data_IF_939057859429
#
_entry.id   IF_939057859429
#
_cell.length_a   1.000
_cell.length_b   1.000
_cell.length_c   1.000
_cell.angle_alpha   90.00
_cell.angle_beta   90.00
_cell.angle_gamma   90.00
#
_symmetry.space_group_name_H-M   'P 1'
#
loop_
_entity.id
_entity.type
_entity.pdbx_description
1 polymer ?
#
# COMPACT_ATOMS: atom_id res chain seq x y z
N UNK A 1 0.93 -14.19 -17.62
CA UNK A 1 2.14 -13.94 -17.36
C UNK A 1 1.62 -12.35 -17.57
N UNK A 2 2.31 -11.83 -16.44
CA UNK A 2 1.59 -10.05 -16.23
C UNK A 2 2.93 -9.49 -15.94
N UNK A 3 3.94 -9.88 -15.97
CA UNK A 3 5.00 -9.29 -15.66
C UNK A 3 5.02 -7.55 -16.03
N UNK A 4 5.03 -7.81 -17.24
CA UNK A 4 4.98 -6.56 -17.98
C UNK A 4 4.20 -6.07 -18.95
N UNK A 5 4.04 -4.99 -19.37
CA UNK A 5 2.76 -4.16 -19.68
C UNK A 5 3.64 -3.28 -20.73
N UNK A 6 2.82 -3.80 -22.03
CA UNK A 6 3.41 -3.27 -23.41
C UNK A 6 2.43 -1.69 -23.54
N UNK A 7 3.33 -0.98 -24.19
CA UNK A 7 2.76 0.23 -24.83
C UNK A 7 3.28 0.46 -25.95
N UNK A 8 2.40 1.59 -26.35
CA UNK A 8 2.77 1.80 -27.86
C UNK A 8 2.74 3.45 -28.11
N UNK A 9 2.70 3.98 -27.02
CA UNK A 9 2.97 5.52 -27.24
C UNK A 9 3.59 6.23 -26.01
N UNK A 10 4.09 7.33 -26.22
CA UNK A 10 4.75 7.76 -24.63
C UNK A 10 3.58 8.04 -23.92
N UNK A 11 2.68 8.66 -24.01
CA UNK A 11 0.93 8.62 -23.25
C UNK A 11 1.06 7.78 -22.08
N UNK A 12 0.96 6.87 -23.26
CA UNK A 12 0.81 5.20 -22.30
C UNK A 12 1.97 5.08 -21.42
N UNK A 13 3.09 5.38 -21.83
CA UNK A 13 3.77 4.96 -20.91
C UNK A 13 3.97 6.07 -19.94
N UNK A 14 3.55 6.94 -19.97
CA UNK A 14 3.72 8.52 -18.70
C UNK A 14 2.49 7.91 -17.91
N UNK A 15 1.04 7.48 -18.02
CA UNK A 15 -0.01 7.12 -17.62
C UNK A 15 0.38 5.91 -16.53
N UNK A 16 1.14 4.77 -17.40
CA UNK A 16 1.70 3.36 -16.96
C UNK A 16 2.26 3.87 -15.54
N UNK A 17 3.38 4.27 -15.64
CA UNK A 17 4.79 4.79 -14.72
C UNK A 17 3.50 5.64 -13.64
N UNK A 18 2.60 6.34 -13.72
CA UNK A 18 2.04 7.41 -12.78
C UNK A 18 1.75 6.28 -11.76
N UNK A 19 0.77 5.41 -12.65
CA UNK A 19 -0.35 4.79 -11.88
C UNK A 19 0.71 3.58 -11.21
N UNK A 20 1.56 3.21 -12.06
CA UNK A 20 2.66 2.20 -10.75
C UNK A 20 3.07 2.91 -9.76
N UNK A 21 3.49 4.09 -9.61
CA UNK A 21 3.87 4.89 -8.73
C UNK A 21 3.25 5.83 -7.90
N UNK A 22 1.40 5.64 -7.59
CA UNK A 22 0.59 6.46 -7.47
C UNK A 22 -0.10 5.86 -5.55
N UNK A 23 0.60 4.66 -5.65
CA UNK A 23 1.04 4.38 -4.29
C UNK A 23 2.11 3.31 -3.35
N UNK A 24 2.09 2.57 -4.53
CA UNK A 24 3.81 1.93 -4.02
C UNK A 24 5.14 3.15 -4.15
N UNK A 25 5.59 3.04 -3.42
CA UNK A 25 6.73 3.16 -3.28
C UNK A 25 8.24 2.59 -3.93
N UNK A 26 8.02 1.29 -2.79
CA UNK A 26 9.51 0.18 -2.89
C UNK A 26 8.85 -1.03 -2.40
N UNK A 27 10.09 -2.00 -2.08
CA UNK A 27 9.91 -3.23 -1.75
C UNK A 27 11.44 -3.53 -1.47
N UNK A 28 11.59 -4.53 -0.01
CA UNK A 28 12.62 -5.05 0.15
C UNK A 28 12.39 -6.10 0.83
N UNK A 29 13.35 -7.08 0.64
CA UNK A 29 13.72 -8.39 2.22
C UNK A 29 13.87 -8.08 3.29
N UNK A 30 13.14 -8.32 3.85
CA UNK A 30 13.98 -8.29 5.53
C UNK A 30 13.61 -9.62 6.23
N UNK A 31 15.24 -10.63 6.05
CA UNK A 31 15.32 -11.70 6.43
C UNK A 31 13.78 -12.71 5.33
N UNK A 32 12.91 -13.35 5.79
CA UNK A 32 12.06 -14.36 5.67
C UNK A 32 10.77 -13.53 5.03
N UNK A 33 10.56 -12.28 4.86
CA UNK A 33 9.51 -10.93 5.01
C UNK A 33 9.79 -10.30 3.75
N UNK A 34 9.20 -10.37 3.08
CA UNK A 34 9.14 -9.45 2.06
C UNK A 34 7.93 -8.20 2.20
N UNK A 35 8.40 -6.92 2.01
CA UNK A 35 7.83 -5.66 2.67
C UNK A 35 7.61 -4.53 1.54
N UNK A 36 6.47 -4.55 1.06
CA UNK A 36 5.89 -3.46 -0.16
C UNK A 36 6.30 -2.25 0.93
N UNK A 37 6.61 -0.99 0.99
CA UNK A 37 6.25 0.43 1.11
C UNK A 37 5.20 0.97 0.11
N UNK A 38 3.91 1.73 0.75
CA UNK A 38 3.06 2.52 0.24
C UNK A 38 2.86 4.03 0.38
N UNK A 39 2.44 4.57 -0.47
CA UNK A 39 1.65 5.96 0.24
C UNK A 39 0.89 6.14 1.14
N UNK A 40 -0.56 5.16 0.44
CA UNK A 40 -1.38 5.24 1.35
C UNK A 40 -1.97 3.48 1.39
N UNK A 41 -1.95 3.81 2.79
CA UNK A 41 -2.98 2.53 3.81
C UNK A 41 -3.79 2.11 2.45
N UNK A 42 -4.36 0.62 3.18
CA UNK A 42 -5.12 0.20 2.11
C UNK A 42 -6.28 -0.17 2.78
N UNK A 43 -7.49 0.03 2.76
CA UNK A 43 -8.58 -0.14 3.46
C UNK A 43 -9.07 -2.03 3.69
N UNK A 44 -9.77 -2.19 4.92
CA UNK A 44 -9.85 -3.63 5.36
C UNK A 44 -10.64 -4.26 4.78
N UNK A 45 -11.50 -3.67 3.77
CA UNK A 45 -12.05 -4.52 2.87
C UNK A 45 -11.05 -5.07 1.57
N UNK A 46 -9.85 -4.01 1.31
CA UNK A 46 -8.86 -3.92 0.01
C UNK A 46 -8.55 -5.24 0.61
N UNK A 47 -7.94 -5.08 2.41
CA UNK A 47 -6.76 -5.55 3.16
C UNK A 47 -7.34 -7.07 3.06
N UNK A 48 -8.48 -7.34 3.29
CA UNK A 48 -9.02 -8.92 3.41
C UNK A 48 -9.10 -8.98 2.49
N UNK A 49 -9.71 -9.05 1.44
CA UNK A 49 -9.49 -9.00 -0.16
C UNK A 49 -8.03 -9.51 -1.07
N UNK A 50 -7.15 -8.94 -0.42
CA UNK A 50 -5.95 -9.37 -0.75
C UNK A 50 -5.69 -10.80 0.08
N UNK A 51 -6.20 -11.71 1.00
CA UNK A 51 -5.67 -12.18 1.67
C UNK A 51 -6.85 -13.63 0.50
N UNK A 52 -7.33 -13.66 0.32
CA UNK A 52 -7.64 -14.58 -0.42
C UNK A 52 -7.09 -14.62 -1.83
N UNK A 53 -7.20 -13.39 -2.28
CA UNK A 53 -7.13 -13.59 -3.77
C UNK A 53 -5.64 -13.33 -3.83
N UNK A 54 -4.59 -13.21 -3.43
CA UNK A 54 -3.43 -13.44 -3.58
C UNK A 54 -2.73 -14.33 -2.33
N UNK A 55 -3.17 -15.39 -1.80
CA UNK A 55 -3.21 -16.35 -1.01
C UNK A 55 -1.66 -17.12 -1.65
N UNK A 56 -1.54 -17.99 -3.16
CA UNK A 56 -0.70 -18.14 -3.52
C UNK A 56 0.48 -17.43 -3.54
N UNK A 57 0.72 -16.30 -3.41
CA UNK A 57 2.17 -15.45 -3.60
C UNK A 57 2.58 -16.16 -1.63
N UNK A 58 2.14 -16.37 -0.55
CA UNK A 58 3.01 -16.19 0.86
C UNK A 58 3.10 -17.74 0.58
N UNK A 59 4.10 -18.04 1.50
CA UNK A 59 4.64 -19.21 1.77
C UNK A 59 3.25 -19.63 3.38
N UNK A 60 3.52 -18.57 3.95
CA UNK A 60 2.85 -18.71 5.50
C UNK A 60 2.19 -17.41 5.93
N UNK A 61 1.25 -17.20 6.86
CA UNK A 61 0.73 -16.21 7.49
C UNK A 61 -0.12 -15.07 6.98
N UNK A 62 -0.56 -13.87 7.27
CA UNK A 62 -1.08 -13.32 6.38
C UNK A 62 -0.58 -12.08 5.89
N UNK A 63 -1.38 -11.41 4.70
CA UNK A 63 -0.74 -10.03 4.46
C UNK A 63 -1.11 -9.74 5.96
N UNK A 64 0.22 -8.33 5.96
CA UNK A 64 -0.13 -7.70 7.33
C UNK A 64 0.28 -6.54 6.80
N UNK A 65 -0.74 -5.27 7.19
CA UNK A 65 -0.63 -3.48 7.16
C UNK A 65 0.04 -2.89 8.51
N UNK A 66 0.96 -2.50 7.93
CA UNK A 66 1.64 -1.66 9.69
C UNK A 66 1.56 0.09 8.92
N UNK A 67 1.01 0.75 9.66
CA UNK A 67 1.10 2.27 10.02
C UNK A 67 2.43 2.49 9.63
N UNK A 68 2.49 3.71 9.70
CA UNK A 68 3.57 4.60 10.10
C UNK A 68 4.09 4.43 11.91
N UNK A 69 5.42 3.82 11.46
CA UNK A 69 5.93 3.50 12.99
C UNK A 69 7.44 3.37 12.85
N UNK A 70 8.11 3.94 13.93
CA UNK A 70 8.91 5.06 13.77
C UNK A 70 10.27 3.93 14.19
N UNK A 71 9.73 2.20 14.49
CA UNK A 71 10.74 1.43 15.03
C UNK A 71 11.63 0.74 14.57
N UNK A 72 11.79 0.58 12.71
CA UNK A 72 11.68 -0.48 11.75
C UNK A 72 12.71 0.35 10.52
N UNK A 73 12.50 1.90 10.36
CA UNK A 73 12.75 2.03 9.14
C UNK A 73 14.31 3.03 9.56
N UNK A 74 14.57 3.54 8.43
CA UNK A 74 15.60 4.80 8.40
C UNK A 74 14.44 5.81 8.38
N UNK A 75 15.06 6.60 8.93
CA UNK A 75 13.99 7.72 9.68
C UNK A 75 13.45 8.43 8.72
N UNK A 76 13.79 8.13 7.71
CA UNK A 76 13.11 9.28 5.98
C UNK A 76 11.94 8.97 5.58
N UNK A 77 12.01 7.50 5.42
CA UNK A 77 10.61 6.46 5.25
C UNK A 77 9.66 6.08 6.34
N UNK A 78 9.71 6.59 7.33
CA UNK A 78 8.93 5.70 8.72
C UNK A 78 7.41 6.07 8.37
N UNK A 79 7.32 7.22 7.86
CA UNK A 79 5.62 7.45 7.46
C UNK A 79 5.43 6.91 6.12
N UNK A 80 5.94 6.25 5.98
CA UNK A 80 5.27 5.51 4.56
C UNK A 80 4.61 3.95 5.36
N UNK A 81 3.36 3.56 4.95
CA UNK A 81 2.45 2.38 5.15
C UNK A 81 3.12 1.15 4.48
N UNK A 82 3.34 -0.08 5.23
CA UNK A 82 3.78 -1.51 4.82
C UNK A 82 2.70 -2.30 5.18
N UNK A 83 3.30 -2.94 3.55
CA UNK A 83 2.44 -4.40 3.59
C UNK A 83 3.22 -4.99 3.31
N UNK A 84 3.57 -6.47 4.90
CA UNK A 84 4.34 -7.21 5.14
C UNK A 84 3.65 -8.81 4.67
N UNK A 85 4.67 -9.46 4.27
CA UNK A 85 4.16 -11.28 4.12
C UNK A 85 4.92 -12.26 3.72
N UNK A 86 5.31 -13.35 3.99
CA UNK A 86 5.98 -14.26 3.34
C UNK A 86 6.00 -14.66 2.08
N UNK A 87 7.03 -13.73 1.14
CA UNK A 87 6.75 -14.27 0.13
C UNK A 87 7.50 -15.49 -0.30
N UNK A 88 6.76 -15.88 -1.73
CA UNK A 88 7.30 -17.46 -2.09
C UNK A 88 8.39 -17.46 -2.97
N UNK A 89 8.38 -16.08 -3.20
CA UNK A 89 9.75 -16.13 -4.32
C UNK A 89 9.28 -16.24 -5.60
N UNK A 90 8.22 -16.37 -6.26
CA UNK A 90 7.86 -17.04 -7.98
C UNK A 90 6.83 -16.27 -7.96
N UNK A 91 6.30 -16.61 -9.24
CA UNK A 91 4.89 -15.82 -9.76
C UNK A 91 5.03 -14.37 -9.72
N UNK A 92 6.47 -13.96 -10.01
CA UNK A 92 6.31 -12.01 -9.88
C UNK A 92 5.43 -11.73 -11.07
N UNK A 93 4.72 -11.97 -12.27
CA UNK A 93 3.50 -12.13 -12.31
C UNK A 93 2.41 -11.72 -11.59
N UNK A 94 2.10 -12.44 -10.49
CA UNK A 94 0.85 -12.48 -10.10
C UNK A 94 1.66 -11.47 -8.61
N UNK A 95 2.48 -11.40 -8.42
CA UNK A 95 3.85 -10.12 -7.49
C UNK A 95 2.90 -8.83 -7.99
N UNK A 96 3.06 -8.37 -9.47
CA UNK A 96 3.28 -7.54 -10.40
C UNK A 96 1.63 -6.93 -10.29
N UNK A 97 0.57 -7.95 -9.87
CA UNK A 97 -0.71 -7.84 -10.03
C UNK A 97 -1.24 -7.40 -8.87
N UNK A 98 -0.30 -7.90 -7.74
CA UNK A 98 -0.37 -7.28 -5.97
C UNK A 98 -0.40 -5.98 -6.42
N UNK A 99 0.99 -5.35 -7.05
CA UNK A 99 1.20 -4.19 -7.20
C UNK A 99 0.38 -3.24 -7.57
N UNK A 100 -0.55 -3.65 -8.93
CA UNK A 100 -1.22 -3.32 -9.41
C UNK A 100 -2.68 -2.75 -8.94
N UNK A 101 -3.27 -3.99 -7.77
CA UNK A 101 -4.24 -3.83 -7.16
C UNK A 101 -4.23 -2.96 -5.44
N UNK A 102 -2.89 -2.70 -5.48
CA UNK A 102 -2.51 -1.59 -4.11
C UNK A 102 -2.68 -0.19 -4.92
N UNK A 103 -2.34 0.18 -6.05
CA UNK A 103 -2.41 1.47 -6.63
C UNK A 103 -3.70 1.39 -6.98
N UNK A 104 -5.03 0.88 -7.15
CA UNK A 104 -6.30 1.09 -7.41
C UNK A 104 -6.63 2.16 -5.82
N UNK A 105 -7.35 3.35 -6.20
CA UNK A 105 -7.39 4.44 -5.74
C UNK A 105 -8.72 4.03 -4.92
N UNK A 106 -9.72 3.12 -5.30
CA UNK A 106 -10.71 2.66 -4.42
C UNK A 106 -10.55 1.74 -3.50
N UNK A 107 -8.71 1.14 -3.45
CA UNK A 107 -8.33 0.26 -2.44
C UNK A 107 -7.45 1.25 -1.05
N UNK A 108 -7.40 2.11 -1.29
CA UNK A 108 -7.30 3.07 -0.37
C UNK A 108 -8.26 3.46 0.68
N UNK A 109 -7.33 3.40 1.77
CA UNK A 109 -8.10 3.92 3.11
C UNK A 109 -8.46 5.38 2.97
N UNK A 110 -9.55 5.53 3.22
CA UNK A 110 -10.26 7.26 3.37
C UNK A 110 -10.08 7.70 4.81
N UNK A 111 -9.18 8.73 4.12
CA UNK A 111 -9.07 9.83 5.79
C UNK A 111 -10.50 9.12 6.52
N UNK A 112 -10.92 8.90 7.91
CA UNK A 112 -12.28 9.25 8.20
C UNK A 112 -11.95 11.12 8.75
N UNK A 113 -12.75 11.70 8.02
CA UNK A 113 -12.95 13.15 8.18
C UNK A 113 -13.28 12.77 9.50
N UNK A 114 -12.18 13.78 10.30
CA UNK A 114 -12.26 14.07 11.58
C UNK A 114 -13.59 14.95 11.61
N UNK A 115 -14.43 14.50 12.65
CA UNK A 115 -15.77 15.58 13.10
C UNK A 115 -15.06 15.96 14.13
N UNK A 116 -14.42 16.68 14.07
CA UNK A 116 -14.01 17.71 15.41
C UNK A 116 -15.02 18.75 15.44
N UNK A 117 -15.96 18.77 14.85
CA UNK A 117 -17.04 19.65 15.76
C UNK A 117 -16.22 20.80 16.82
N UNK A 118 -16.68 21.81 16.44
CA UNK A 118 -15.53 22.91 17.25
C UNK A 118 -16.75 22.72 18.42
N UNK A 119 -15.59 22.69 19.70
CA UNK A 119 -16.07 23.02 20.94
C UNK A 119 -16.12 24.51 21.08
N UNK A 120 -16.88 25.38 20.82
CA UNK A 120 -16.76 27.26 21.10
C UNK A 120 -16.71 26.86 22.72
N UNK A 121 -15.69 27.46 23.16
CA UNK A 121 -15.46 27.81 24.71
C UNK A 121 -16.47 29.40 24.60
N UNK A 122 -17.42 29.72 25.53
CA UNK A 122 -18.01 31.03 25.71
C UNK A 122 -16.90 31.78 26.53
N UNK A 123 -16.38 33.13 25.59
CA UNK A 123 -15.66 33.93 26.02
C UNK A 123 -16.39 34.76 27.61
N UNK A 124 -15.89 34.28 28.13
CA UNK A 124 -16.63 35.69 29.61
C UNK A 124 -16.04 36.68 29.44
N UNK A 125 -17.03 37.41 29.43
CA UNK A 125 -17.30 38.82 29.28
C UNK A 125 -17.11 39.34 30.50
N UNK A 126 -16.56 40.78 30.57
CA UNK A 126 -15.70 41.88 32.00
C UNK A 126 -17.23 42.06 32.71
#
# INVERSE_FOLDING_TARGET
MNLMKLVYSADEAVAEINRFYSNFHSSRWLKNTFVIRMHHALSEQALNALQDRFAGLRLSGDFQQYGHQDEYDEAQFSHLTRLAFTFNGRNHGRLRELVDCINLEENWARPAHSQQARRTEPVKSM
#
